data_IF_477746733034
#
_entry.id   IF_477746733034
#
_cell.length_a   1.000
_cell.length_b   1.000
_cell.length_c   1.000
_cell.angle_alpha   90.00
_cell.angle_beta   90.00
_cell.angle_gamma   90.00
#
_symmetry.space_group_name_H-M   'P 1'
#
loop_
_entity.id
_entity.type
_entity.pdbx_description
1 polymer ?
#
# COMPACT_ATOMS: atom_id res chain seq x y z
N UNK A 1 0.78 -39.66 1.99
CA UNK A 1 -0.59 -39.03 2.55
C UNK A 1 0.52 -37.72 2.92
N UNK A 2 0.17 -36.68 2.15
CA UNK A 2 0.90 -35.11 2.97
C UNK A 2 -0.45 -34.97 3.80
N UNK A 3 0.08 -34.37 4.78
CA UNK A 3 -0.48 -33.83 6.10
C UNK A 3 -0.86 -32.06 5.62
N UNK A 4 -2.33 -32.21 5.19
CA UNK A 4 -2.54 -30.87 4.94
C UNK A 4 -2.82 -30.09 6.06
N UNK A 5 -1.69 -29.40 6.40
CA UNK A 5 -1.45 -28.71 7.26
C UNK A 5 -2.52 -27.22 7.60
N UNK A 6 -3.74 -27.35 8.36
CA UNK A 6 -4.93 -26.96 8.13
C UNK A 6 -4.78 -25.05 8.46
N UNK A 7 -4.93 -24.82 7.31
CA UNK A 7 -4.60 -23.35 7.18
C UNK A 7 -5.15 -22.03 8.52
N UNK A 8 -4.33 -21.45 9.21
CA UNK A 8 -5.09 -20.56 10.49
C UNK A 8 -5.91 -19.61 10.11
N UNK A 9 -7.48 -19.82 9.97
CA UNK A 9 -8.04 -18.71 9.90
C UNK A 9 -7.57 -17.71 10.49
N UNK A 10 -7.85 -16.02 10.74
CA UNK A 10 -7.81 -14.89 11.76
C UNK A 10 -9.13 -14.77 12.33
N UNK A 11 -9.02 -14.69 13.24
CA UNK A 11 -10.27 -15.02 14.47
C UNK A 11 -10.47 -13.60 15.16
N UNK A 12 -11.32 -13.27 15.53
CA UNK A 12 -11.89 -11.72 16.41
C UNK A 12 -10.71 -12.03 17.60
N UNK A 13 -10.53 -12.48 18.04
CA UNK A 13 -9.33 -12.99 18.92
C UNK A 13 -8.24 -12.10 18.60
N UNK A 14 -7.87 -12.36 17.52
CA UNK A 14 -6.53 -12.16 16.67
C UNK A 14 -6.37 -10.37 16.59
N UNK A 15 -7.25 -9.62 16.26
CA UNK A 15 -7.40 -8.50 16.17
C UNK A 15 -8.02 -7.59 17.68
N UNK A 16 -8.65 -7.95 18.08
CA UNK A 16 -9.26 -7.56 19.81
C UNK A 16 -8.31 -6.88 20.15
N UNK A 17 -6.87 -6.80 20.43
CA UNK A 17 -6.06 -5.71 20.96
C UNK A 17 -5.74 -4.62 20.18
N UNK A 18 -5.84 -4.65 18.40
CA UNK A 18 -6.28 -3.07 18.22
C UNK A 18 -6.81 -2.31 18.01
N UNK A 19 -6.65 -1.19 17.73
CA UNK A 19 -7.53 0.33 18.45
C UNK A 19 -8.69 -0.09 17.63
N UNK A 20 -10.54 0.64 17.87
CA UNK A 20 -11.57 -0.12 17.62
C UNK A 20 -11.49 0.31 16.31
N UNK A 21 -10.90 1.44 15.53
CA UNK A 21 -11.04 1.49 14.06
C UNK A 21 -10.27 0.57 13.13
N UNK A 22 -9.11 0.58 13.53
CA UNK A 22 -8.48 -0.53 13.48
C UNK A 22 -9.09 -2.23 12.97
N UNK A 23 -9.97 -2.56 13.64
CA UNK A 23 -11.05 -3.72 14.15
C UNK A 23 -11.88 -3.42 13.00
N UNK A 24 -12.84 -2.56 13.03
CA UNK A 24 -13.69 -2.11 12.00
C UNK A 24 -13.34 -2.10 10.67
N UNK A 25 -12.39 -1.38 10.11
CA UNK A 25 -11.56 -1.71 9.27
C UNK A 25 -11.36 -3.34 8.72
N UNK A 26 -10.48 -4.09 9.62
CA UNK A 26 -10.23 -5.53 8.98
C UNK A 26 -11.22 -6.02 9.08
N UNK A 27 -12.57 -6.37 10.01
CA UNK A 27 -13.93 -6.57 9.67
C UNK A 27 -14.78 -6.48 8.17
N UNK A 28 -14.74 -4.70 7.90
CA UNK A 28 -15.34 -4.53 6.92
C UNK A 28 -14.43 -5.45 5.39
N UNK A 29 -13.41 -5.25 5.52
CA UNK A 29 -12.46 -5.54 4.44
C UNK A 29 -12.97 -7.27 4.03
N UNK A 30 -13.43 -7.45 5.01
CA UNK A 30 -13.29 -9.07 5.25
C UNK A 30 -12.20 -9.88 5.00
N UNK A 31 -11.53 -9.42 6.64
CA UNK A 31 -10.57 -10.44 6.83
C UNK A 31 -10.56 -11.34 7.62
N UNK A 32 -11.47 -11.18 8.63
CA UNK A 32 -11.89 -12.56 9.31
C UNK A 32 -12.59 -13.50 9.02
N UNK A 33 -12.35 -14.99 9.59
CA UNK A 33 -12.86 -16.31 9.52
C UNK A 33 -11.82 -16.53 7.84
N UNK A 34 -10.95 -15.99 7.91
CA UNK A 34 -10.00 -16.07 6.68
C UNK A 34 -8.48 -16.36 6.62
N UNK A 35 -8.03 -17.62 6.16
CA UNK A 35 -6.18 -17.54 6.13
C UNK A 35 -5.51 -16.25 5.96
N UNK A 36 -5.03 -15.81 6.61
CA UNK A 36 -4.23 -14.58 6.71
C UNK A 36 -3.13 -14.68 5.39
N UNK A 37 -3.38 -13.44 4.86
CA UNK A 37 -2.59 -12.88 3.36
C UNK A 37 -1.16 -12.74 3.70
N UNK A 38 -0.17 -13.34 3.42
CA UNK A 38 1.13 -13.13 3.43
C UNK A 38 2.07 -12.34 2.33
N UNK A 39 0.81 -12.00 0.83
CA UNK A 39 1.32 -11.34 0.18
C UNK A 39 0.55 -11.21 -0.93
N UNK A 40 0.43 -10.54 -1.76
CA UNK A 40 -0.33 -10.31 -3.00
C UNK A 40 0.47 -10.12 -4.74
N UNK A 41 -0.32 -10.68 -5.43
CA UNK A 41 -0.10 -10.03 -6.88
C UNK A 41 -1.13 -9.13 -7.60
N UNK A 42 -0.79 -8.06 -8.08
CA UNK A 42 -1.89 -7.00 -8.49
C UNK A 42 -1.52 -6.62 -9.96
N UNK A 43 -2.71 -6.53 -10.77
CA UNK A 43 -2.46 -5.71 -11.98
C UNK A 43 -3.31 -4.71 -11.87
N UNK A 44 -2.80 -3.53 -12.02
CA UNK A 44 -3.69 -2.20 -11.73
C UNK A 44 -3.61 -1.78 -12.89
N UNK A 45 -5.13 -0.96 -13.39
CA UNK A 45 -5.12 0.12 -14.41
C UNK A 45 -5.32 1.67 -13.88
N UNK A 46 -4.89 2.35 -14.27
CA UNK A 46 -4.88 3.97 -14.15
C UNK A 46 -4.22 4.65 -14.86
N UNK A 47 -4.12 5.92 -14.21
CA UNK A 47 -3.81 7.50 -14.77
C UNK A 47 -2.50 8.29 -13.96
N UNK A 48 -1.78 8.52 -14.43
CA UNK A 48 -0.56 9.42 -13.70
C UNK A 48 -0.52 10.77 -14.99
N UNK A 49 0.22 11.79 -13.37
CA UNK A 49 0.44 12.98 -14.96
C UNK A 49 1.48 13.54 -13.43
N UNK A 50 2.48 14.06 -14.09
CA UNK A 50 3.96 14.72 -13.66
C UNK A 50 3.72 15.64 -12.88
N UNK A 51 2.85 16.94 -13.95
CA UNK A 51 2.65 17.98 -13.15
C UNK A 51 1.11 18.24 -13.10
N UNK A 52 0.44 19.23 -12.37
CA UNK A 52 -0.60 20.12 -12.36
C UNK A 52 -1.51 20.50 -13.76
N UNK A 53 -0.61 20.88 -14.89
CA UNK A 53 -1.20 21.24 -16.19
C UNK A 53 -0.69 20.26 -16.96
N UNK A 54 -0.54 18.65 -16.76
CA UNK A 54 -0.34 18.11 -17.68
C UNK A 54 -1.17 17.25 -18.23
N UNK A 55 -1.44 16.62 -19.56
CA UNK A 55 -2.53 15.37 -19.62
C UNK A 55 -2.20 14.56 -18.98
N UNK A 56 -3.20 13.73 -18.24
CA UNK A 56 -3.66 12.59 -17.79
C UNK A 56 -2.65 11.74 -19.32
N UNK A 57 -1.92 10.97 -18.36
CA UNK A 57 -1.42 9.70 -19.13
C UNK A 57 -1.44 8.16 -18.75
N UNK A 58 -2.69 7.26 -19.30
CA UNK A 58 -3.09 6.19 -18.46
C UNK A 58 -1.44 5.42 -18.78
N UNK A 59 -1.19 4.33 -17.53
CA UNK A 59 -0.10 3.93 -16.78
C UNK A 59 -1.01 2.35 -16.20
N UNK A 60 -0.15 1.04 -16.42
CA UNK A 60 -0.68 0.05 -15.64
C UNK A 60 0.51 -0.40 -15.43
N UNK A 61 -0.12 -0.86 -14.32
CA UNK A 61 1.56 -1.65 -13.00
C UNK A 61 0.92 -2.65 -12.87
N UNK A 62 2.01 -3.88 -12.81
CA UNK A 62 1.86 -5.23 -12.25
C UNK A 62 2.72 -4.74 -11.11
N UNK A 63 2.25 -5.68 -10.10
CA UNK A 63 3.05 -5.72 -8.38
C UNK A 63 3.10 -7.26 -7.94
N UNK A 64 3.83 -7.24 -7.43
CA UNK A 64 3.55 -8.64 -6.42
C UNK A 64 4.88 -8.20 -5.43
N UNK A 65 4.25 -8.50 -3.92
CA UNK A 65 4.46 -8.11 -2.54
C UNK A 65 4.69 -8.99 -2.02
N UNK A 66 5.02 -9.07 -0.84
CA UNK A 66 5.42 -9.92 0.33
C UNK A 66 5.95 -9.47 1.52
N UNK A 67 5.17 -9.88 2.58
CA UNK A 67 5.19 -9.82 4.05
C UNK A 67 6.46 -10.56 4.59
N UNK A 68 6.94 -11.64 3.80
CA UNK A 68 7.54 -12.46 4.59
C UNK A 68 9.24 -11.70 4.69
N UNK A 69 9.88 -11.26 3.76
CA UNK A 69 10.66 -10.69 3.55
C UNK A 69 10.83 -8.89 3.46
N UNK A 70 9.45 -8.66 3.56
CA UNK A 70 9.59 -6.92 3.11
C UNK A 70 9.74 -6.81 1.96
N UNK A 71 9.38 -7.45 1.27
CA UNK A 71 9.77 -7.53 -0.47
C UNK A 71 8.44 -6.56 -1.29
N UNK A 72 8.88 -6.36 -2.08
CA UNK A 72 7.85 -6.17 -3.80
C UNK A 72 8.32 -5.70 -4.76
N UNK A 73 8.00 -6.13 -5.90
CA UNK A 73 8.50 -6.24 -7.23
C UNK A 73 7.55 -4.90 -8.49
N UNK A 74 7.55 -4.08 -9.00
CA UNK A 74 6.38 -2.98 -9.14
C UNK A 74 7.03 -2.94 -10.33
N UNK A 75 6.59 -3.33 -11.55
CA UNK A 75 6.75 -2.95 -12.83
C UNK A 75 5.90 -1.71 -13.53
N UNK A 76 5.76 -0.82 -13.32
CA UNK A 76 4.91 0.19 -14.08
C UNK A 76 5.09 0.64 -15.95
N UNK A 77 4.34 0.86 -16.37
CA UNK A 77 4.25 1.51 -17.72
C UNK A 77 3.47 2.31 -18.02
N UNK A 78 3.70 3.66 -18.36
CA UNK A 78 2.91 5.46 -18.25
C UNK A 78 3.24 5.13 -19.79
N UNK A 79 2.14 5.26 -20.43
CA UNK A 79 1.71 5.69 -21.75
C UNK A 79 2.96 4.98 -22.63
N UNK A 80 3.22 4.89 -23.88
CA UNK A 80 3.86 4.26 -24.83
C UNK A 80 5.92 4.34 -24.58
N UNK A 81 5.89 5.12 -23.64
CA UNK A 81 7.37 5.55 -23.28
C UNK A 81 8.46 5.54 -22.28
N UNK A 82 7.61 5.00 -21.30
CA UNK A 82 8.00 5.28 -20.17
C UNK A 82 8.23 3.35 -19.28
N UNK A 83 8.88 2.87 -18.71
CA UNK A 83 8.55 1.57 -17.93
C UNK A 83 9.56 2.05 -17.45
N UNK A 84 9.60 1.65 -15.56
CA UNK A 84 10.22 1.68 -14.79
C UNK A 84 9.64 -0.17 -14.04
N UNK A 85 10.90 -0.44 -13.37
CA UNK A 85 10.93 -1.46 -12.80
C UNK A 85 11.64 -1.14 -10.73
N UNK A 86 10.78 -1.47 -9.94
CA UNK A 86 11.12 -1.29 -8.61
C UNK A 86 11.13 -2.03 -7.75
N UNK A 87 12.32 -2.83 -7.35
CA UNK A 87 12.23 -3.40 -6.21
C UNK A 87 12.50 -3.00 -4.81
N UNK A 88 11.87 -3.56 -4.04
CA UNK A 88 12.06 -3.61 -2.79
C UNK A 88 12.29 -4.87 -2.31
N UNK A 89 13.59 -5.10 -1.39
CA UNK A 89 13.81 -6.13 -0.55
C UNK A 89 14.56 -5.81 1.03
N UNK A 90 13.61 -6.29 1.82
CA UNK A 90 14.52 -6.38 3.59
C UNK A 90 14.50 -4.50 3.60
N UNK A 91 13.50 -3.97 3.10
CA UNK A 91 13.37 -1.93 3.24
C UNK A 91 14.33 -1.46 2.39
N UNK A 92 15.74 -2.16 1.16
CA UNK A 92 16.36 -1.45 0.47
C UNK A 92 15.81 -1.47 -1.03
N UNK A 93 15.66 0.02 -2.04
CA UNK A 93 14.86 0.17 -2.50
C UNK A 93 16.02 -0.08 -4.34
N UNK A 94 15.98 -0.95 -5.26
CA UNK A 94 16.65 -0.63 -6.27
C UNK A 94 15.44 -0.33 -7.56
N UNK A 95 15.55 1.14 -8.03
CA UNK A 95 14.85 1.36 -9.11
C UNK A 95 15.97 0.92 -10.34
N UNK A 96 15.01 0.62 -11.58
CA UNK A 96 15.29 0.63 -13.14
C UNK A 96 14.25 1.26 -13.82
N UNK A 97 14.55 2.40 -13.98
CA UNK A 97 13.71 3.27 -15.15
C UNK A 97 14.62 2.90 -16.28
N UNK A 98 13.27 3.28 -17.83
CA UNK A 98 13.64 2.96 -19.32
C UNK A 98 12.60 3.68 -19.73
N UNK A 99 13.51 5.30 -20.27
CA UNK A 99 12.24 5.77 -21.19
C UNK A 99 13.09 6.23 -22.51
N UNK A 100 11.88 6.12 -23.76
CA UNK A 100 12.04 6.04 -25.11
C UNK A 100 13.28 4.89 -25.63
N UNK A 101 13.08 3.76 -24.99
CA UNK A 101 13.80 2.72 -25.59
C UNK A 101 15.55 2.97 -25.38
N UNK A 102 15.87 4.49 -25.16
CA UNK A 102 17.41 4.86 -24.79
C UNK A 102 17.78 4.40 -23.29
N UNK A 103 18.21 3.85 -23.00
CA UNK A 103 19.08 3.36 -21.71
C UNK A 103 18.96 4.92 -21.06
N UNK A 104 18.04 5.17 -20.03
CA UNK A 104 18.18 6.03 -18.93
C UNK A 104 18.15 5.04 -17.61
N UNK A 105 19.56 4.61 -17.10
CA UNK A 105 19.26 3.61 -16.23
C UNK A 105 19.42 4.99 -14.90
N UNK A 106 18.47 5.45 -14.58
CA UNK A 106 18.43 6.21 -13.51
C UNK A 106 18.31 4.96 -11.96
N UNK A 107 19.32 4.70 -11.59
CA UNK A 107 19.29 3.87 -9.76
C UNK A 107 19.36 4.70 -9.40
N UNK A 108 18.16 5.07 -8.94
CA UNK A 108 17.34 6.18 -7.73
C UNK A 108 17.52 5.03 -6.37
N UNK A 109 18.66 4.93 -5.47
CA UNK A 109 18.61 4.65 -4.26
C UNK A 109 18.76 5.73 -3.27
N UNK A 110 18.52 5.43 -1.37
CA UNK A 110 18.77 6.27 -0.89
C UNK A 110 17.91 6.04 0.14
N UNK A 111 17.93 6.77 1.35
CA UNK A 111 17.10 6.90 2.58
C UNK A 111 15.68 7.41 1.67
N UNK A 112 15.82 8.35 0.93
CA UNK A 112 14.21 9.21 0.56
C UNK A 112 13.19 8.41 -0.10
N UNK A 113 14.40 7.71 -1.00
CA UNK A 113 13.11 6.72 -1.91
C UNK A 113 13.21 5.09 -1.06
N UNK A 114 13.69 4.90 -0.21
CA UNK A 114 13.28 3.57 0.68
C UNK A 114 12.17 4.43 1.77
N UNK A 115 12.08 4.99 2.25
CA UNK A 115 10.67 5.62 2.44
C UNK A 115 9.58 5.68 1.80
N UNK A 116 9.99 6.35 0.58
CA UNK A 116 8.60 6.51 -0.58
C UNK A 116 8.20 4.89 -0.51
N UNK A 117 8.64 4.35 -0.83
CA UNK A 117 8.78 2.59 -1.71
C UNK A 117 7.95 2.33 -0.42
N UNK A 118 8.69 1.87 0.93
CA UNK A 118 8.38 1.62 2.25
C UNK A 118 6.67 2.33 2.47
N UNK A 119 6.38 3.29 2.32
CA UNK A 119 5.00 4.35 2.64
C UNK A 119 3.98 3.64 1.42
N UNK A 120 4.54 3.62 0.03
CA UNK A 120 3.77 2.50 -1.33
C UNK A 120 3.60 1.70 -0.90
N UNK A 121 4.39 1.02 -0.33
CA UNK A 121 4.25 -0.80 0.08
C UNK A 121 2.55 -0.89 1.29
N UNK A 122 3.10 0.08 2.27
CA UNK A 122 1.98 0.12 3.57
C UNK A 122 0.77 0.51 3.26
N UNK A 123 0.53 1.56 1.93
CA UNK A 123 -0.44 1.53 1.40
C UNK A 123 -0.99 0.68 0.67
N UNK A 124 -0.90 0.30 -0.32
CA UNK A 124 -0.93 -1.03 -0.78
C UNK A 124 -1.38 -1.85 0.01
N UNK A 125 -0.67 -2.64 1.27
CA UNK A 125 -1.01 -3.63 1.85
C UNK A 125 -2.39 -2.91 2.74
N UNK A 126 -2.42 -1.83 2.65
CA UNK A 126 -4.08 -1.31 3.56
C UNK A 126 -5.24 -1.36 2.55
N UNK A 127 -4.89 -1.08 1.40
CA UNK A 127 -6.24 -0.86 0.07
C UNK A 127 -6.10 -2.45 -0.29
N UNK A 128 -4.86 -3.37 -0.63
CA UNK A 128 -5.54 -4.66 -1.76
C UNK A 128 -5.06 -5.88 -0.96
N UNK A 129 -4.10 -5.42 0.48
CA UNK A 129 -4.15 -7.18 1.33
C UNK A 129 -4.58 -6.65 2.50
N UNK A 130 -5.04 -6.29 3.17
CA UNK A 130 -5.46 -5.79 4.86
C UNK A 130 -5.12 -6.76 5.82
N UNK A 131 -5.09 -7.72 5.57
CA UNK A 131 -4.95 -8.91 6.76
C UNK A 131 -3.26 -9.36 6.80
N UNK A 132 -2.27 -8.67 5.63
CA UNK A 132 -0.75 -8.90 5.85
C UNK A 132 -0.13 -7.94 6.59
N UNK A 133 -1.50 -7.13 6.90
CA UNK A 133 -0.72 -6.29 7.95
C UNK A 133 -0.03 -6.45 9.38
N UNK A 134 -1.20 -8.14 9.61
CA UNK A 134 -1.26 -9.02 10.60
C UNK A 134 0.07 -9.43 10.57
N UNK A 135 1.03 -9.75 9.34
CA UNK A 135 1.70 -10.43 9.56
C UNK A 135 3.27 -9.73 9.44
N UNK A 136 2.99 -8.30 9.51
CA UNK A 136 4.37 -7.38 9.10
C UNK A 136 4.71 -6.88 10.39
N UNK A 137 5.85 -6.41 10.36
CA UNK A 137 6.39 -5.68 12.14
C UNK A 137 5.80 -4.13 11.62
N UNK A 138 4.91 -4.08 12.41
CA UNK A 138 3.88 -2.86 12.20
C UNK A 138 2.90 -2.82 13.46
N UNK A 139 3.57 -0.68 13.93
CA UNK A 139 2.60 -0.94 15.10
C UNK A 139 1.59 -0.09 14.81
N UNK A 140 0.35 -0.15 15.48
CA UNK A 140 -0.88 -0.13 15.73
C UNK A 140 -1.04 1.31 16.56
N UNK A 141 -1.24 2.46 16.75
CA UNK A 141 -1.63 3.27 17.42
C UNK A 141 -3.24 3.95 17.54
N UNK A 142 -3.89 4.17 18.29
CA UNK A 142 -5.14 4.85 18.72
C UNK A 142 -5.22 6.12 18.29
N UNK A 143 -5.79 6.62 17.66
CA UNK A 143 -5.99 8.33 17.10
C UNK A 143 -7.11 8.76 18.02
N UNK A 144 -8.15 8.58 17.20
CA UNK A 144 -9.55 8.60 17.36
C UNK A 144 -10.26 7.63 17.25
N UNK A 145 -11.74 7.73 17.48
CA UNK A 145 -13.21 6.65 17.00
C UNK A 145 -13.03 6.16 15.49
N UNK A 146 -12.51 6.87 14.69
CA UNK A 146 -12.11 7.12 13.30
C UNK A 146 -11.11 6.90 12.47
N UNK A 147 -10.30 6.78 13.26
CA UNK A 147 -8.61 7.03 12.82
C UNK A 147 -7.60 6.09 13.82
N UNK A 148 -6.55 5.62 13.14
CA UNK A 148 -5.35 5.10 13.50
C UNK A 148 -4.44 5.69 12.59
N UNK A 149 -2.67 5.38 13.66
CA UNK A 149 -1.60 5.74 12.57
C UNK A 149 -1.47 3.86 12.78
N UNK A 150 -0.51 3.85 11.58
CA UNK A 150 0.39 3.03 11.55
C UNK A 150 1.83 3.35 11.58
N UNK A 151 3.28 2.19 12.04
CA UNK A 151 4.46 2.65 11.98
C UNK A 151 4.76 1.23 11.54
N UNK A 152 5.17 1.21 10.19
CA UNK A 152 6.67 -0.19 9.04
C UNK A 152 7.28 0.14 9.76
N UNK A 153 8.36 -0.93 10.06
CA UNK A 153 9.98 -0.63 10.01
C UNK A 153 10.23 -1.71 9.18
N UNK A 154 11.25 -1.10 8.28
CA UNK A 154 11.96 -2.21 7.30
C UNK A 154 13.36 -1.63 7.26
N UNK A 155 14.45 -2.36 6.94
CA UNK A 155 15.97 -2.15 6.49
C UNK A 155 16.44 -0.69 7.93
N UNK A 156 16.31 -1.22 8.88
CA UNK A 156 16.47 -0.08 9.90
C UNK A 156 15.98 1.09 9.74
N UNK A 157 14.83 1.60 8.82
CA UNK A 157 14.00 2.63 8.96
C UNK A 157 12.47 2.42 9.35
N UNK A 158 11.78 3.41 9.57
CA UNK A 158 10.46 3.31 10.43
C UNK A 158 9.87 4.45 9.37
N UNK A 159 8.56 4.24 9.04
CA UNK A 159 7.48 4.78 8.09
C UNK A 159 6.47 4.72 8.42
N UNK A 160 5.38 6.24 8.58
CA UNK A 160 4.19 6.40 9.57
C UNK A 160 3.06 6.82 8.69
N UNK A 161 2.17 6.35 8.87
CA UNK A 161 0.80 6.54 8.63
C UNK A 161 -0.39 6.81 9.03
N UNK A 162 -1.13 7.54 8.44
CA UNK A 162 -2.62 7.77 9.48
C UNK A 162 -3.66 7.15 8.11
N UNK A 163 -4.52 6.34 8.76
CA UNK A 163 -5.65 5.82 8.25
C UNK A 163 -6.89 5.93 8.32
N UNK A 164 -7.48 6.87 7.69
CA UNK A 164 -9.30 7.31 8.35
C UNK A 164 -10.28 6.70 7.56
N UNK A 165 -10.98 6.30 8.22
CA UNK A 165 -11.97 5.29 7.85
C UNK A 165 -13.54 5.38 8.39
N UNK A 166 -14.74 5.24 7.90
CA UNK A 166 -15.85 5.59 8.26
C UNK A 166 -16.14 5.10 9.59
N UNK A 167 -17.35 4.78 9.31
CA UNK A 167 -18.83 3.85 10.59
C UNK A 167 -18.32 2.79 10.63
N UNK A 168 -18.41 2.39 9.50
CA UNK A 168 -17.94 0.26 8.44
C UNK A 168 -17.15 0.15 8.56
N UNK A 169 -16.25 0.99 9.01
CA UNK A 169 -14.89 0.48 8.76
C UNK A 169 -13.81 0.79 7.18
N UNK A 170 -14.87 1.53 6.19
CA UNK A 170 -14.34 1.33 5.33
C UNK A 170 -13.09 2.82 5.12
N UNK A 171 -12.10 2.81 4.50
CA UNK A 171 -10.71 3.82 4.66
C UNK A 171 -11.44 4.60 3.37
N UNK A 172 -11.55 5.88 3.95
CA UNK A 172 -11.43 7.24 3.38
C UNK A 172 -9.96 7.83 2.62
N UNK A 173 -9.09 7.89 3.69
CA UNK A 173 -7.98 8.51 3.07
C UNK A 173 -6.76 7.44 4.31
N UNK A 174 -5.50 7.49 3.29
CA UNK A 174 -4.15 6.96 3.74
C UNK A 174 -3.23 8.26 3.79
N UNK A 175 -3.04 8.67 4.99
CA UNK A 175 -2.28 9.94 4.64
C UNK A 175 -0.53 9.07 5.21
N UNK A 176 0.57 10.07 4.92
CA UNK A 176 1.70 10.07 4.93
C UNK A 176 2.54 10.85 5.04
N UNK A 177 3.42 11.55 5.95
CA UNK A 177 4.35 12.76 6.00
C UNK A 177 6.24 12.16 5.87
N UNK A 178 5.85 11.30 5.58
CA UNK A 178 7.31 10.16 5.20
C UNK A 178 7.85 10.18 3.56
N UNK A 179 6.93 10.49 2.99
CA UNK A 179 7.50 10.73 1.44
C UNK A 179 8.00 11.78 0.92
N UNK A 180 8.60 11.85 -0.13
CA UNK A 180 9.88 13.16 -0.75
C UNK A 180 8.70 13.18 -2.38
N UNK A 181 8.16 14.21 -2.43
CA UNK A 181 8.27 14.65 -3.59
C UNK A 181 9.56 14.85 -4.78
N UNK A 182 9.54 14.66 -6.24
CA UNK A 182 10.29 15.15 -6.64
C UNK A 182 9.82 16.59 -7.67
N UNK A 183 10.74 17.68 -7.16
CA UNK A 183 10.26 18.74 -7.49
C UNK A 183 11.67 19.62 -8.25
N UNK A 184 11.36 20.40 -9.02
CA UNK A 184 12.16 21.11 -9.52
C UNK A 184 13.66 21.82 -9.19
N UNK A 185 13.40 21.99 -7.46
CA UNK A 185 14.35 22.39 -6.45
C UNK A 185 15.05 21.03 -5.74
N UNK A 186 14.40 20.23 -6.39
CA UNK A 186 14.96 18.79 -5.48
C UNK A 186 13.62 17.52 -5.03
N UNK A 187 14.20 17.13 -4.02
CA UNK A 187 13.38 16.53 -3.31
C UNK A 187 12.79 16.59 -2.04
N UNK A 188 11.37 17.02 -2.07
CA UNK A 188 10.62 17.59 -0.81
C UNK A 188 10.25 16.54 0.07
N UNK A 189 10.50 16.29 0.77
CA UNK A 189 9.42 16.01 2.17
C UNK A 189 8.00 16.34 2.36
N UNK A 190 7.04 16.34 1.91
CA UNK A 190 5.87 16.52 1.98
C UNK A 190 4.71 15.46 2.35
N UNK A 191 3.77 16.24 2.94
CA UNK A 191 2.49 15.05 2.84
C UNK A 191 1.97 14.81 1.64
N UNK A 192 1.66 13.35 1.56
CA UNK A 192 1.17 12.56 0.65
C UNK A 192 0.04 12.08 1.05
N UNK A 193 -1.32 12.06 0.16
CA UNK A 193 -2.54 10.92 0.57
C UNK A 193 -2.66 10.08 -0.57
N UNK A 194 -3.76 8.80 -0.03
CA UNK A 194 -4.66 8.48 -1.42
C UNK A 194 -6.14 8.01 -0.62
N UNK A 195 -6.40 9.15 -1.06
CA UNK A 195 -8.31 8.95 -1.04
C UNK A 195 -9.04 7.73 -1.73
N UNK A 196 -9.80 7.35 -0.95
CA UNK A 196 -11.00 6.31 -1.66
C UNK A 196 -12.03 7.08 -2.09
N UNK A 197 -11.90 6.95 -3.49
CA UNK A 197 -13.06 7.96 -4.53
C UNK A 197 -14.10 6.32 -4.68
N UNK A 198 -14.99 7.12 -5.14
CA UNK A 198 -16.41 6.54 -5.65
C UNK A 198 -16.76 5.03 -4.89
N UNK A 199 -16.28 4.72 -3.64
CA UNK A 199 -16.74 3.88 -2.47
C UNK A 199 -15.79 2.74 -2.81
N UNK A 200 -16.28 1.77 -2.07
CA UNK A 200 -15.98 0.21 -2.67
C UNK A 200 -17.32 -0.93 -3.08
N UNK A 201 -16.45 -1.66 -3.58
CA UNK A 201 -17.46 -2.68 -3.77
C UNK A 201 -16.78 -4.22 -3.26
N UNK A 202 -17.69 -5.70 -3.30
CA UNK A 202 -17.30 -6.67 -3.32
C UNK A 202 -16.57 -7.55 -3.97
N UNK A 203 -15.17 -7.98 -4.16
CA UNK A 203 -14.81 -9.01 -4.72
C UNK A 203 -14.62 -10.05 -4.45
N UNK A 204 -14.89 -11.38 -4.65
CA UNK A 204 -14.83 -12.24 -4.25
C UNK A 204 -14.79 -12.70 -2.32
N UNK A 205 -15.39 -12.10 -2.41
CA UNK A 205 -16.24 -11.71 -1.08
C UNK A 205 -15.27 -10.97 -0.31
N UNK A 206 -14.49 -9.91 -0.84
CA UNK A 206 -13.51 -9.22 -0.14
C UNK A 206 -13.71 -7.70 -0.37
N UNK A 207 -14.04 -6.68 0.75
CA UNK A 207 -14.24 -5.09 0.34
C UNK A 207 -13.09 -4.58 -0.08
N UNK A 208 -13.73 -4.20 -1.30
CA UNK A 208 -12.46 -3.44 -2.21
C UNK A 208 -12.52 -1.91 -2.67
N UNK A 209 -11.76 -0.96 -2.62
CA UNK A 209 -11.82 0.41 -2.95
C UNK A 209 -12.13 0.51 -4.81
N UNK A 210 -13.25 1.22 -4.88
CA UNK A 210 -12.99 1.52 -6.56
C UNK A 210 -12.61 2.32 -7.17
N UNK A 211 -11.59 3.31 -6.66
CA UNK A 211 -11.22 4.26 -7.22
C UNK A 211 -10.04 4.81 -5.97
N UNK A 212 -8.94 4.78 -6.06
CA UNK A 212 -7.84 5.55 -5.40
C UNK A 212 -7.51 6.96 -6.07
N UNK A 213 -7.88 8.12 -5.50
CA UNK A 213 -6.93 9.11 -5.83
C UNK A 213 -5.34 9.26 -5.02
N UNK A 214 -4.50 9.53 -5.72
CA UNK A 214 -3.23 10.16 -5.06
C UNK A 214 -2.91 11.42 -5.07
N UNK A 215 -2.44 11.97 -3.85
CA UNK A 215 -2.10 13.54 -4.16
C UNK A 215 -0.87 13.59 -3.48
N UNK A 216 -0.59 15.42 -3.76
CA UNK A 216 0.60 15.53 -3.18
C UNK A 216 0.51 16.94 -2.78
N UNK A 217 0.63 17.29 -1.27
CA UNK A 217 -0.31 18.46 -0.65
C UNK A 217 1.14 19.19 -0.73
N UNK A 218 0.98 19.94 -1.63
CA UNK A 218 2.16 20.94 -2.35
C UNK A 218 2.59 22.03 -1.32
N UNK A 219 3.41 22.99 -1.32
CA UNK A 219 3.23 24.27 -0.57
C UNK A 219 2.55 25.29 -1.63
N UNK A 220 2.32 25.04 -2.64
CA UNK A 220 1.91 25.72 -3.71
C UNK A 220 0.07 24.80 -4.30
N UNK A 221 -0.01 24.10 -3.15
CA UNK A 221 -1.47 23.39 -3.04
C UNK A 221 -1.62 22.36 -3.03
N UNK A 222 -2.66 21.18 -3.50
CA UNK A 222 -3.05 19.78 -3.58
C UNK A 222 -2.78 19.12 -4.99
N UNK A 223 -1.69 18.33 -5.05
CA UNK A 223 -1.56 17.99 -6.77
C UNK A 223 -1.81 16.53 -6.85
N UNK A 224 -3.02 16.17 -7.13
CA UNK A 224 -2.91 14.66 -7.65
C UNK A 224 -2.62 14.44 -8.88
N UNK A 225 -1.94 13.73 -8.61
CA UNK A 225 -0.91 13.02 -9.75
C UNK A 225 -1.09 11.54 -10.23
N UNK A 226 -1.75 10.49 -9.46
CA UNK A 226 -2.76 9.22 -9.96
C UNK A 226 -3.50 9.02 -9.52
N UNK A 227 -4.14 8.36 -10.34
CA UNK A 227 -5.65 7.76 -9.84
C UNK A 227 -5.74 6.29 -10.25
N UNK A 228 -6.15 5.58 -9.64
CA UNK A 228 -6.50 4.05 -9.89
C UNK A 228 -7.95 3.82 -10.19
N UNK A 229 -8.14 2.99 -10.86
CA UNK A 229 -9.71 2.17 -11.14
C UNK A 229 -9.81 0.56 -10.61
N UNK A 230 -9.88 0.47 -9.96
CA UNK A 230 -9.73 -0.92 -9.52
C UNK A 230 -10.82 -2.49 -9.22
N UNK A 231 -11.86 -1.35 -10.32
CA UNK A 231 -13.04 -2.42 -10.49
C UNK A 231 -12.31 -3.15 -11.91
N UNK A 232 -11.01 -2.50 -12.27
CA UNK A 232 -11.10 -2.88 -13.72
C UNK A 232 -9.84 -3.78 -13.33
N UNK A 233 -9.32 -4.20 -12.03
CA UNK A 233 -8.33 -4.60 -11.67
C UNK A 233 -8.13 -6.12 -11.46
N UNK A 234 -6.89 -6.92 -11.30
CA UNK A 234 -7.08 -7.93 -10.64
C UNK A 234 -5.93 -7.75 -9.34
N UNK A 235 -6.61 -8.68 -8.06
CA UNK A 235 -5.78 -8.58 -7.29
C UNK A 235 -6.00 -10.07 -6.46
N UNK A 236 -4.54 -11.03 -6.23
CA UNK A 236 -4.40 -12.25 -6.19
C UNK A 236 -3.56 -11.96 -4.19
N UNK A 237 -4.71 -12.50 -3.33
CA UNK A 237 -3.72 -12.58 -2.24
C UNK A 237 -3.07 -14.15 -2.44
N UNK A 238 -1.73 -14.32 -1.76
CA UNK A 238 -1.10 -15.12 -1.36
C UNK A 238 -1.09 -15.48 0.02
N UNK A 239 -1.53 -17.01 0.65
CA UNK A 239 -2.08 -17.11 1.81
C UNK A 239 -1.00 -18.13 2.64
N UNK A 240 -0.51 -17.60 3.63
CA UNK A 240 0.55 -18.28 4.20
C UNK A 240 -0.28 -19.83 5.08
N UNK A 241 0.23 -20.88 4.76
CA UNK A 241 0.10 -22.00 5.07
C UNK A 241 0.61 -22.47 6.26
N UNK A 242 -0.24 -23.29 7.26
CA UNK A 242 0.24 -23.40 8.30
C UNK A 242 1.19 -22.04 9.57
N UNK A 243 0.91 -20.79 9.25
CA UNK A 243 1.44 -19.60 10.00
C UNK A 243 0.82 -19.79 11.17
N UNK A 244 1.27 -19.32 12.58
CA UNK A 244 0.87 -18.29 13.08
C UNK A 244 1.11 -17.05 12.98
N UNK A 245 -0.68 -16.26 13.41
CA UNK A 245 -0.66 -15.04 13.20
C UNK A 245 -0.08 -14.78 14.67
N UNK A 246 0.96 -13.59 14.13
CA UNK A 246 2.09 -13.48 15.21
C UNK A 246 0.97 -12.33 15.80
N UNK A 247 1.39 -11.75 16.99
CA UNK A 247 0.52 -10.48 17.72
C UNK A 247 1.12 -9.31 17.52
N UNK A 248 0.51 -8.28 16.55
CA UNK A 248 0.93 -7.53 16.30
C UNK A 248 1.23 -6.15 17.34
N UNK A 249 2.26 -5.40 16.81
CA UNK A 249 2.66 -4.53 18.04
C UNK A 249 1.30 -3.37 18.29
N UNK A 250 1.23 -3.40 19.16
CA UNK A 250 0.28 -2.05 19.84
C UNK A 250 0.95 -1.17 20.65
N UNK A 251 0.69 0.69 20.89
CA UNK A 251 1.71 1.29 21.05
C UNK A 251 0.36 2.46 21.85
N UNK A 252 0.96 2.68 22.63
CA UNK A 252 0.10 4.13 23.41
C UNK A 252 0.49 5.50 22.15
#
# INVERSE_FOLDING_TARGET
MQSTATQQAVTAADIAHLPSPAQRYLEFTGVLDRPLDVGFEARLNGWRRQRPDQHWTPCRTHQRSSAEDLSRVVENKVGRLVQTTDVLRDGHVERRSTALRVFTVARESGPEHEANELVAFLCDAVLLAPSMLLSLDVLWKPVSDEAFDLVLTGGGRSVRARVVVDERGAVREFTSNDRYAELPEGLVRTRWSAAVDDGWFLDSDRMRPRRVLSVWHLPTGGFAHAHHDLTRCEVVCATGEGRRIPRPRVGD
#
